data_IF_094822230226
#
_entry.id   IF_094822230226
#
_cell.length_a   1.000
_cell.length_b   1.000
_cell.length_c   1.000
_cell.angle_alpha   90.00
_cell.angle_beta   90.00
_cell.angle_gamma   90.00
#
_symmetry.space_group_name_H-M   'P 1'
#
loop_
_entity.id
_entity.type
_entity.pdbx_description
1 polymer ?
#
# COMPACT_ATOMS: atom_id res chain seq x y z
N UNK A 1 0.56 15.64 13.52
CA UNK A 1 1.51 14.16 12.65
C UNK A 1 0.94 13.50 12.03
N UNK A 2 0.90 13.34 10.79
CA UNK A 2 0.16 12.67 9.91
C UNK A 2 0.53 11.14 9.36
N UNK A 3 0.17 10.42 9.64
CA UNK A 3 0.53 8.79 9.43
C UNK A 3 -0.33 8.60 8.20
N UNK A 4 0.23 8.10 7.02
CA UNK A 4 -0.43 6.89 5.78
C UNK A 4 0.10 5.53 6.18
N UNK A 5 -1.27 5.00 6.31
CA UNK A 5 -0.97 3.08 5.94
C UNK A 5 -1.63 2.69 4.42
N UNK A 6 -0.54 2.33 3.94
CA UNK A 6 -0.88 1.16 2.63
C UNK A 6 -0.97 0.03 2.92
N UNK A 7 -1.81 -0.60 2.61
CA UNK A 7 -1.90 -2.00 1.81
C UNK A 7 -1.94 -2.02 0.40
N UNK A 8 -0.67 -2.93 -0.05
CA UNK A 8 -0.42 -3.09 -1.34
C UNK A 8 -1.14 -4.02 -2.48
N UNK A 9 -0.94 -4.11 -3.78
CA UNK A 9 -1.27 -4.93 -4.31
C UNK A 9 -0.89 -5.96 -4.68
N UNK A 10 -1.03 -7.34 -4.91
CA UNK A 10 -1.01 -8.52 -5.46
C UNK A 10 0.56 -7.84 -6.64
N UNK A 11 1.50 -8.96 -6.93
CA UNK A 11 2.16 -8.54 -8.17
C UNK A 11 1.73 -9.18 -9.80
N UNK A 12 0.42 -10.28 -8.86
CA UNK A 12 0.06 -10.91 -10.39
C UNK A 12 -0.97 -10.14 -10.86
N UNK A 13 -1.26 -9.16 -9.76
CA UNK A 13 -2.93 -7.77 -10.32
C UNK A 13 -1.88 -7.12 -11.01
N UNK A 14 -0.72 -6.93 -11.40
CA UNK A 14 -0.18 -5.74 -12.28
C UNK A 14 0.16 -6.11 -13.76
N UNK A 15 0.02 -7.79 -13.91
CA UNK A 15 0.55 -8.54 -15.30
C UNK A 15 -1.48 -8.77 -15.67
N UNK A 16 -2.35 -8.67 -15.34
CA UNK A 16 -3.85 -8.58 -15.38
C UNK A 16 -3.79 -7.43 -16.98
N UNK A 17 -3.83 -8.26 -17.80
CA UNK A 17 -4.35 -7.33 -19.39
C UNK A 17 -5.15 -8.30 -19.71
N UNK A 18 -6.63 -7.86 -19.33
CA UNK A 18 -7.70 -8.08 -20.41
C UNK A 18 -9.25 -8.46 -19.72
N UNK A 19 -9.92 -8.31 -20.46
CA UNK A 19 -11.60 -8.41 -20.05
C UNK A 19 -12.05 -9.71 -19.21
N UNK A 20 -11.18 -11.32 -19.48
CA UNK A 20 -11.63 -12.66 -19.35
C UNK A 20 -11.08 -12.59 -17.87
N UNK A 21 -10.58 -12.07 -17.26
CA UNK A 21 -10.10 -12.13 -15.80
C UNK A 21 -11.09 -11.59 -14.73
N UNK A 22 -12.30 -10.60 -15.34
CA UNK A 22 -13.35 -9.83 -14.81
C UNK A 22 -13.69 -10.96 -13.25
N UNK A 23 -14.04 -12.92 -14.06
CA UNK A 23 -14.49 -13.35 -12.81
C UNK A 23 -13.98 -14.34 -12.33
N UNK A 24 -13.12 -14.46 -12.63
CA UNK A 24 -11.78 -16.00 -12.04
C UNK A 24 -11.22 -15.33 -10.98
N UNK A 25 -10.63 -14.23 -10.41
CA UNK A 25 -9.44 -14.11 -9.61
C UNK A 25 -10.24 -14.18 -8.83
N UNK A 26 -10.27 -14.93 -7.38
CA UNK A 26 -10.82 -15.45 -6.14
C UNK A 26 -10.31 -14.45 -5.79
N UNK A 27 -10.93 -12.99 -5.67
CA UNK A 27 -10.91 -11.75 -4.47
C UNK A 27 -11.55 -11.87 -3.99
N UNK A 28 -10.63 -12.42 -2.28
CA UNK A 28 -11.35 -11.77 -1.16
C UNK A 28 -10.83 -10.56 -1.09
N UNK A 29 -11.39 -9.66 -0.85
CA UNK A 29 -11.48 -8.47 -0.73
C UNK A 29 -11.92 -8.12 1.21
N UNK A 30 -10.91 -8.72 1.97
CA UNK A 30 -10.92 -8.57 3.41
C UNK A 30 -10.25 -7.15 3.88
N UNK A 31 -10.82 -6.27 4.27
CA UNK A 31 -10.34 -5.10 5.21
C UNK A 31 -8.85 -5.44 5.50
N UNK A 32 -8.03 -4.86 5.25
CA UNK A 32 -7.04 -4.86 6.29
C UNK A 32 -6.69 -4.71 7.45
N UNK A 33 -7.13 -5.28 8.17
CA UNK A 33 -7.32 -5.43 9.69
C UNK A 33 -6.17 -5.04 10.74
N UNK A 34 -5.28 -5.45 10.11
CA UNK A 34 -3.94 -4.98 11.15
C UNK A 34 -3.98 -2.94 11.17
N UNK A 35 -3.69 -3.08 9.44
CA UNK A 35 -4.30 -1.18 9.94
C UNK A 35 -5.39 -0.81 10.17
N UNK A 36 -6.43 -1.43 9.80
CA UNK A 36 -7.60 -0.76 10.46
C UNK A 36 -6.80 -0.40 12.11
N UNK A 37 -6.80 -1.61 12.71
CA UNK A 37 -6.80 -1.50 14.20
C UNK A 37 -5.46 -0.52 14.64
N UNK A 38 -4.11 -0.55 13.64
CA UNK A 38 -3.13 0.61 14.22
C UNK A 38 -3.83 1.89 13.56
N UNK A 39 -4.50 2.27 12.61
CA UNK A 39 -5.11 3.66 12.58
C UNK A 39 -6.43 4.00 13.55
N UNK A 40 -7.32 2.80 14.41
CA UNK A 40 -7.91 3.49 15.73
C UNK A 40 -6.91 3.59 16.85
N UNK A 41 -5.62 3.17 16.77
CA UNK A 41 -5.31 3.02 17.66
C UNK A 41 -4.67 4.86 17.86
N UNK A 42 -3.78 5.09 16.94
CA UNK A 42 -3.39 6.12 16.21
C UNK A 42 -4.46 7.36 16.40
N UNK A 43 -5.43 7.33 16.09
CA UNK A 43 -7.00 8.12 15.98
C UNK A 43 -7.01 8.47 17.40
N UNK A 44 -6.91 7.34 18.42
CA UNK A 44 -7.61 7.79 19.87
C UNK A 44 -6.83 8.51 20.27
N UNK A 45 -5.41 8.57 19.65
CA UNK A 45 -3.73 9.30 20.47
C UNK A 45 -3.65 10.44 19.65
N UNK A 46 -4.81 11.12 18.96
CA UNK A 46 -4.73 12.53 18.11
C UNK A 46 -3.80 12.68 17.27
N UNK A 47 -3.60 11.37 16.65
CA UNK A 47 -2.78 11.41 15.77
C UNK A 47 -3.84 11.24 14.08
N UNK A 48 -3.73 12.20 13.32
CA UNK A 48 -4.28 12.30 12.13
C UNK A 48 -3.76 11.42 10.82
N UNK A 49 -4.68 9.81 10.54
CA UNK A 49 -4.78 9.08 9.98
C UNK A 49 -5.16 8.66 8.94
N UNK A 50 -4.67 8.15 7.97
CA UNK A 50 -5.56 8.15 6.40
C UNK A 50 -4.92 6.04 6.02
N UNK A 51 -5.56 5.71 5.77
CA UNK A 51 -5.28 4.42 4.93
C UNK A 51 -5.84 4.00 3.62
N UNK A 52 -4.60 3.71 2.91
CA UNK A 52 -4.83 3.40 1.48
C UNK A 52 -5.16 2.12 1.11
N UNK A 53 -6.05 1.25 0.97
CA UNK A 53 -6.36 0.52 0.36
C UNK A 53 -6.48 0.45 -1.44
N UNK A 54 -4.86 -0.23 -1.90
CA UNK A 54 -4.89 0.25 -3.14
C UNK A 54 -5.42 -1.56 -4.21
N UNK A 55 -5.53 -2.27 -3.46
CA UNK A 55 -6.70 -3.66 -3.84
C UNK A 55 -8.05 -2.86 -3.76
N UNK A 56 -8.31 -1.78 -2.97
CA UNK A 56 -10.30 -1.32 -3.58
C UNK A 56 -10.04 -0.46 -4.48
N UNK A 57 -8.48 0.11 -4.42
CA UNK A 57 -8.63 1.14 -5.84
C UNK A 57 -8.12 0.38 -7.21
N UNK A 58 -7.75 -0.67 -7.10
CA UNK A 58 -7.87 -1.93 -8.59
C UNK A 58 -9.18 -2.22 -8.95
N UNK A 59 -10.18 -2.50 -7.64
CA UNK A 59 -11.39 -3.08 -7.86
C UNK A 59 -11.90 -1.72 -8.89
N UNK A 60 -11.64 -0.59 -8.27
CA UNK A 60 -12.51 1.07 -8.99
C UNK A 60 -11.75 1.28 -10.10
N UNK A 61 -10.81 1.03 -10.68
CA UNK A 61 -9.93 1.43 -11.73
C UNK A 61 -10.01 0.47 -12.89
N UNK A 62 -10.77 -0.59 -12.87
CA UNK A 62 -10.54 -1.90 -13.92
C UNK A 62 -8.81 -2.44 -13.67
N UNK A 63 -8.87 -2.79 -12.91
CA UNK A 63 -7.44 -3.26 -12.38
C UNK A 63 -6.31 -2.74 -13.02
N UNK A 64 -6.73 -1.35 -13.64
CA UNK A 64 -5.28 -0.62 -14.14
C UNK A 64 -4.25 0.37 -13.06
N UNK A 65 -3.11 -0.99 -13.12
CA UNK A 65 -2.21 -0.65 -12.11
C UNK A 65 -1.53 0.95 -12.15
N UNK A 66 -1.37 1.36 -13.25
CA UNK A 66 -0.93 2.76 -13.25
C UNK A 66 -1.95 3.56 -12.77
N UNK A 67 -3.29 3.59 -13.24
CA UNK A 67 -4.75 4.27 -12.46
C UNK A 67 -4.20 3.98 -10.74
N UNK A 68 -3.87 2.70 -9.92
CA UNK A 68 -4.18 2.97 -9.21
C UNK A 68 -2.40 3.91 -8.35
N UNK A 69 -1.65 3.34 -9.13
CA UNK A 69 -0.47 4.00 -8.67
C UNK A 69 -0.51 5.80 -8.69
N UNK A 70 -1.14 6.93 -10.08
CA UNK A 70 -1.60 7.62 -9.86
C UNK A 70 -2.29 8.24 -8.67
N UNK A 71 -3.62 7.28 -8.21
CA UNK A 71 -3.97 7.78 -6.93
C UNK A 71 -3.57 7.84 -5.89
N UNK A 72 -2.61 6.76 -5.66
CA UNK A 72 -1.88 6.57 -4.63
C UNK A 72 -0.86 7.97 -4.66
N UNK A 73 -0.26 8.30 -5.74
CA UNK A 73 0.55 9.42 -5.38
C UNK A 73 -0.17 10.86 -5.15
N UNK A 74 -1.22 10.89 -5.57
CA UNK A 74 -2.62 11.87 -5.96
C UNK A 74 -2.63 12.22 -4.14
N UNK A 75 -3.20 11.20 -3.56
CA UNK A 75 -3.47 10.85 -1.98
C UNK A 75 -2.64 11.25 -1.00
N UNK A 76 -0.95 10.38 -1.40
CA UNK A 76 -0.23 11.09 -0.92
C UNK A 76 0.33 12.44 -0.61
N UNK A 77 0.46 12.94 -1.64
CA UNK A 77 0.57 14.49 -2.38
C UNK A 77 -0.31 15.59 -1.27
N UNK A 78 -1.66 15.06 -1.76
CA UNK A 78 -2.70 16.05 -0.60
C UNK A 78 -2.67 15.85 0.74
N UNK A 79 -2.25 14.72 1.18
CA UNK A 79 -2.50 14.01 2.39
C UNK A 79 -1.18 14.75 3.47
N UNK A 80 0.23 14.74 3.24
CA UNK A 80 1.41 15.29 3.13
C UNK A 80 2.00 14.15 4.60
N UNK A 81 1.87 13.28 4.30
CA UNK A 81 2.05 11.98 5.43
C UNK A 81 3.49 12.43 5.90
N UNK A 82 3.69 12.41 7.41
CA UNK A 82 5.24 12.73 7.98
C UNK A 82 5.65 11.49 8.44
N UNK A 83 4.49 9.67 8.23
CA UNK A 83 5.32 8.71 7.86
C UNK A 83 4.27 8.06 7.18
N UNK A 84 4.97 7.25 6.55
CA UNK A 84 4.20 6.25 5.38
C UNK A 84 4.55 4.65 6.35
N UNK A 85 3.49 3.96 6.84
CA UNK A 85 3.13 2.45 6.80
C UNK A 85 3.07 1.71 6.17
N UNK A 86 3.85 0.47 5.71
CA UNK A 86 3.41 -0.25 4.44
C UNK A 86 3.43 -1.84 5.00
N UNK A 87 2.21 -2.40 5.02
CA UNK A 87 1.79 -3.62 4.75
C UNK A 87 2.54 -4.60 4.29
N UNK A 88 3.24 -5.20 4.67
CA UNK A 88 3.95 -6.35 3.31
C UNK A 88 3.53 -8.03 3.82
N UNK A 89 3.58 -8.55 2.80
CA UNK A 89 3.07 -10.17 2.64
C UNK A 89 4.44 -10.60 1.20
N UNK A 90 4.43 -11.74 1.77
CA UNK A 90 5.43 -12.57 0.34
C UNK A 90 4.87 -11.76 -1.29
N UNK A 91 4.17 -12.12 -1.48
CA UNK A 91 3.41 -11.41 -2.95
C UNK A 91 3.25 -10.38 -3.28
N UNK A 92 3.51 -9.08 -2.20
CA UNK A 92 3.16 -7.70 -2.18
C UNK A 92 4.50 -7.22 -1.97
N UNK A 93 5.26 -7.63 -2.10
CA UNK A 93 7.15 -6.75 -1.91
C UNK A 93 7.52 -6.23 -3.39
N UNK A 94 6.93 -7.16 -4.19
CA UNK A 94 7.28 -6.52 -5.74
C UNK A 94 7.07 -5.34 -5.94
N UNK A 95 5.77 -5.37 -5.47
CA UNK A 95 4.68 -3.84 -5.62
C UNK A 95 5.05 -3.12 -4.75
N UNK A 96 5.16 -2.91 -3.39
CA UNK A 96 6.26 -2.45 -2.78
C UNK A 96 7.24 -1.57 -3.28
N UNK A 97 8.59 -2.24 -3.83
CA UNK A 97 9.89 -2.41 -4.57
C UNK A 97 9.31 -1.51 -5.87
N UNK A 98 8.45 -2.13 -6.24
CA UNK A 98 8.77 -1.53 -7.96
C UNK A 98 7.95 -0.10 -7.74
N UNK A 99 6.77 0.57 -7.05
CA UNK A 99 5.83 0.97 -6.83
C UNK A 99 5.45 2.25 -6.07
N UNK A 100 5.53 1.29 -4.95
CA UNK A 100 5.04 2.25 -3.30
C UNK A 100 6.28 3.12 -3.10
N UNK A 101 6.96 2.58 -3.22
CA UNK A 101 8.18 3.16 -2.87
C UNK A 101 9.06 4.35 -3.38
N UNK A 102 8.96 4.17 -4.99
CA UNK A 102 9.37 5.67 -5.94
C UNK A 102 8.05 6.34 -5.65
N UNK A 103 6.79 6.05 -5.64
CA UNK A 103 5.91 7.08 -5.46
C UNK A 103 6.18 8.15 -4.27
N UNK A 104 6.17 7.57 -3.00
CA UNK A 104 6.22 8.11 -1.93
C UNK A 104 7.47 9.29 -2.07
N UNK A 105 9.00 8.57 -2.24
CA UNK A 105 10.00 9.30 -2.76
C UNK A 105 10.08 10.40 -3.52
N UNK A 106 9.11 9.92 -4.35
CA UNK A 106 8.74 11.35 -5.16
C UNK A 106 8.18 12.65 -4.97
N UNK A 107 7.12 12.24 -4.07
CA UNK A 107 6.11 12.96 -3.65
C UNK A 107 6.48 13.90 -2.51
N UNK A 108 7.10 13.11 -1.76
CA UNK A 108 7.79 13.39 -0.37
C UNK A 108 8.81 12.48 -0.11
N UNK A 109 10.49 13.22 0.29
CA UNK A 109 11.54 12.82 0.47
C UNK A 109 11.26 12.37 1.70
N UNK A 110 10.83 13.35 2.89
CA UNK A 110 11.12 13.56 4.03
C UNK A 110 10.63 12.52 4.66
N UNK A 111 8.98 12.45 4.11
CA UNK A 111 8.68 10.79 5.16
C UNK A 111 8.91 9.91 5.47
N UNK A 112 9.06 9.31 6.71
CA UNK A 112 9.87 8.40 7.05
C UNK A 112 8.66 7.20 6.48
N UNK A 113 9.39 6.13 6.24
CA UNK A 113 9.32 4.93 5.48
C UNK A 113 8.67 3.69 6.82
N UNK A 114 7.84 3.21 7.38
CA UNK A 114 7.64 2.45 8.34
C UNK A 114 7.66 0.80 7.33
N UNK A 115 7.99 -0.35 7.09
CA UNK A 115 7.61 -1.80 6.98
C UNK A 115 6.94 -2.77 7.62
N UNK A 116 5.87 -2.95 7.49
CA UNK A 116 5.58 -4.03 8.68
C UNK A 116 4.95 -5.59 7.83
N UNK A 117 4.18 -6.06 8.94
CA UNK A 117 3.61 -7.70 8.23
C UNK A 117 4.49 -8.79 8.08
N UNK A 118 4.30 -9.63 7.75
CA UNK A 118 4.46 -11.18 7.60
C UNK A 118 5.55 -11.09 7.48
N UNK A 119 5.59 -10.82 6.50
CA UNK A 119 7.46 -10.71 5.53
C UNK A 119 8.31 -9.99 5.80
N UNK A 120 7.66 -8.53 5.86
CA UNK A 120 8.81 -8.09 6.98
C UNK A 120 8.98 -8.48 8.20
N UNK A 121 8.43 -9.11 9.19
CA UNK A 121 8.78 -9.70 10.49
C UNK A 121 9.50 -10.87 10.26
N UNK A 122 9.35 -11.47 9.27
CA UNK A 122 10.02 -12.86 9.21
C UNK A 122 11.41 -12.63 8.72
N UNK A 123 11.45 -11.78 7.13
CA UNK A 123 12.70 -11.59 6.58
C UNK A 123 13.16 -10.25 6.70
N UNK A 124 13.51 -9.53 8.02
CA UNK A 124 13.76 -7.93 7.55
C UNK A 124 14.83 -7.76 6.66
N UNK A 125 15.89 -8.37 6.61
CA UNK A 125 17.09 -8.13 5.86
C UNK A 125 16.56 -7.88 4.20
N UNK A 126 15.53 -8.56 3.99
CA UNK A 126 15.08 -8.64 2.34
C UNK A 126 14.30 -7.34 2.20
N UNK A 127 13.75 -6.81 3.47
CA UNK A 127 13.21 -5.34 3.36
C UNK A 127 14.20 -4.15 3.06
N UNK A 128 15.06 -4.33 4.21
CA UNK A 128 16.78 -3.67 4.68
C UNK A 128 17.02 -3.18 2.81
N UNK A 129 17.50 -4.13 1.82
CA UNK A 129 17.85 -4.55 1.27
C UNK A 129 17.11 -3.57 -0.27
N UNK A 130 16.14 -4.22 -0.42
CA UNK A 130 15.00 -4.22 -1.47
C UNK A 130 14.18 -3.11 -1.75
N UNK A 131 13.75 -2.08 -0.59
CA UNK A 131 13.28 -0.96 -0.26
C UNK A 131 13.68 0.36 0.32
#
# INVERSE_FOLDING_TARGET
MRVCLIEPILFSFQRVRGRSLRNNIGMSFYPPLGLCYIANYLKKNGVEVKIIDRKVLMAQKRCSASAVNEMTENEIRRFQPDIVGITVTTPTLFDVKANIIKVIRKVNKEATVVVGGPHASALPEDILRDI
#
